data_IF_656962540559
#
_entry.id   IF_656962540559
#
_cell.length_a   1.000
_cell.length_b   1.000
_cell.length_c   1.000
_cell.angle_alpha   90.00
_cell.angle_beta   90.00
_cell.angle_gamma   90.00
#
_symmetry.space_group_name_H-M   'P 1'
#
loop_
_entity.id
_entity.type
_entity.pdbx_description
1 polymer ?
#
# COMPACT_ATOMS: atom_id res chain seq x y z
N UNK A 1 -58.04 9.13 23.53
CA UNK A 1 -57.81 8.49 22.57
C UNK A 1 -56.83 8.29 21.30
N UNK A 2 -56.69 7.43 20.92
CA UNK A 2 -55.69 6.75 19.55
C UNK A 2 -54.35 7.29 19.27
N UNK A 3 -53.22 6.96 19.40
CA UNK A 3 -52.55 6.12 18.63
C UNK A 3 -51.90 6.97 17.54
N UNK A 4 -50.81 6.53 17.10
CA UNK A 4 -50.08 5.36 16.82
C UNK A 4 -48.25 5.54 16.67
N UNK A 5 -47.51 4.52 17.16
CA UNK A 5 -46.05 3.91 16.92
C UNK A 5 -46.05 3.80 15.08
N UNK A 6 -44.77 4.13 15.30
CA UNK A 6 -44.50 4.33 13.61
C UNK A 6 -43.45 3.53 13.65
N UNK A 7 -43.29 2.06 13.80
CA UNK A 7 -42.34 0.66 13.77
C UNK A 7 -41.94 1.26 11.97
N UNK A 8 -40.73 1.15 12.02
CA UNK A 8 -40.01 0.75 10.48
C UNK A 8 -39.94 -0.65 10.76
N UNK A 9 -40.66 -1.13 9.76
CA UNK A 9 -40.37 -2.82 9.39
C UNK A 9 -38.80 -2.70 8.50
N UNK A 10 -38.04 -3.78 8.93
CA UNK A 10 -37.25 -3.94 8.28
C UNK A 10 -37.18 -5.10 7.57
N UNK A 11 -37.68 -5.36 6.20
CA UNK A 11 -37.31 -6.21 4.75
C UNK A 11 -36.76 -6.50 4.77
N UNK A 12 -35.97 -7.92 5.23
CA UNK A 12 -35.48 -8.85 4.78
C UNK A 12 -35.76 -9.55 3.53
N UNK A 13 -34.92 -9.53 2.21
CA UNK A 13 -35.85 -10.09 1.85
C UNK A 13 -34.31 -10.53 0.37
N UNK A 14 -33.82 -12.04 0.43
CA UNK A 14 -32.80 -12.49 -0.39
C UNK A 14 -32.99 -12.50 -2.13
N UNK A 15 -31.93 -12.52 -2.27
CA UNK A 15 -32.23 -12.89 -4.09
C UNK A 15 -30.96 -13.25 -4.55
N UNK A 16 -30.27 -14.49 -4.22
CA UNK A 16 -29.66 -15.61 -5.27
C UNK A 16 -28.83 -15.08 -6.70
N UNK A 17 -27.63 -15.50 -6.56
CA UNK A 17 -27.19 -15.82 -7.74
C UNK A 17 -27.41 -15.94 -9.54
N UNK A 18 -27.42 -14.98 -10.24
CA UNK A 18 -27.13 -14.55 -11.52
C UNK A 18 -25.98 -15.00 -12.42
N UNK A 19 -26.36 -16.41 -12.32
CA UNK A 19 -25.41 -17.17 -13.48
C UNK A 19 -25.34 -16.88 -14.94
N UNK A 20 -25.06 -16.29 -15.69
CA UNK A 20 -24.94 -16.21 -16.90
C UNK A 20 -23.93 -16.50 -17.85
N UNK A 21 -23.83 -17.81 -18.16
CA UNK A 21 -22.98 -18.35 -19.17
C UNK A 21 -23.24 -17.97 -20.61
N UNK A 22 -22.45 -17.31 -21.70
CA UNK A 22 -22.71 -17.74 -22.61
C UNK A 22 -21.22 -16.66 -23.74
N UNK A 23 -20.13 -17.78 -23.68
CA UNK A 23 -19.24 -17.74 -24.95
C UNK A 23 -18.49 -17.05 -25.97
N UNK A 24 -17.52 -17.24 -26.39
CA UNK A 24 -17.01 -16.57 -27.58
C UNK A 24 -16.26 -15.40 -27.52
N UNK A 25 -14.62 -15.82 -27.25
CA UNK A 25 -14.07 -15.52 -28.51
C UNK A 25 -12.25 -16.18 -28.19
N UNK A 26 -11.77 -17.00 -28.70
CA UNK A 26 -10.33 -17.19 -28.99
C UNK A 26 -9.19 -16.18 -28.64
N UNK A 27 -8.51 -17.02 -27.93
CA UNK A 27 -7.43 -16.61 -28.49
C UNK A 27 -6.23 -18.32 -28.19
N UNK A 28 -5.50 -18.28 -29.43
CA UNK A 28 -4.99 -19.31 -29.96
C UNK A 28 -3.50 -19.75 -29.47
N UNK A 29 -3.10 -21.00 -28.60
CA UNK A 29 -2.26 -21.47 -27.87
C UNK A 29 -1.14 -21.85 -29.46
N UNK A 30 -0.18 -21.68 -29.58
CA UNK A 30 0.95 -22.11 -30.36
C UNK A 30 2.32 -22.35 -29.81
N UNK A 31 2.72 -23.23 -29.28
CA UNK A 31 3.92 -24.10 -28.56
C UNK A 31 4.75 -24.25 -29.87
N UNK A 32 5.95 -24.34 -29.64
CA UNK A 32 7.00 -25.32 -30.58
C UNK A 32 7.41 -26.25 -29.69
N UNK A 33 7.41 -27.36 -30.09
CA UNK A 33 8.46 -28.49 -29.27
C UNK A 33 9.50 -28.76 -29.33
N UNK A 34 10.64 -29.44 -28.82
CA UNK A 34 11.63 -30.24 -28.85
C UNK A 34 13.26 -29.63 -29.32
N UNK A 35 14.02 -29.53 -28.22
CA UNK A 35 15.24 -30.92 -27.80
C UNK A 35 16.84 -30.20 -29.11
N UNK A 36 17.60 -30.16 -28.03
CA UNK A 36 18.54 -30.81 -27.59
C UNK A 36 19.42 -30.47 -26.52
N UNK A 37 20.85 -31.24 -26.17
CA UNK A 37 21.36 -32.17 -25.52
C UNK A 37 22.74 -30.98 -25.91
N UNK A 38 23.50 -30.68 -24.46
CA UNK A 38 25.04 -31.14 -23.80
C UNK A 38 25.65 -30.88 -22.83
N UNK A 39 25.74 -32.15 -22.52
CA UNK A 39 27.34 -32.48 -22.04
C UNK A 39 27.31 -31.02 -20.72
N UNK A 40 27.84 -31.44 -19.61
CA UNK A 40 28.65 -33.08 -18.90
C UNK A 40 30.31 -32.25 -18.04
N UNK A 41 30.31 -31.83 -16.86
CA UNK A 41 31.54 -31.90 -16.38
C UNK A 41 31.23 -32.36 -14.55
N UNK A 42 31.81 -33.42 -14.76
CA UNK A 42 32.22 -33.37 -13.31
C UNK A 42 33.54 -32.91 -12.31
N UNK A 43 33.13 -32.88 -11.10
CA UNK A 43 33.89 -33.55 -9.84
C UNK A 43 34.07 -32.69 -8.82
N UNK A 44 34.07 -32.86 -7.33
CA UNK A 44 34.50 -32.67 -6.27
C UNK A 44 33.22 -31.18 -5.60
N UNK A 45 32.70 -32.03 -4.60
CA UNK A 45 33.05 -32.15 -3.21
C UNK A 45 32.02 -32.74 -2.43
N UNK A 46 32.26 -34.17 -1.40
CA UNK A 46 31.68 -34.15 -0.59
C UNK A 46 32.04 -33.52 0.35
N UNK A 47 31.17 -33.69 1.71
CA UNK A 47 31.19 -32.89 3.03
C UNK A 47 29.72 -32.69 3.10
N UNK A 48 28.85 -32.85 4.51
CA UNK A 48 29.29 -33.52 5.37
C UNK A 48 27.93 -33.73 5.93
N UNK A 49 27.24 -34.61 6.56
CA UNK A 49 25.75 -34.95 7.32
C UNK A 49 25.76 -33.65 8.55
N UNK A 50 24.51 -33.89 8.53
CA UNK A 50 23.93 -33.77 9.92
C UNK A 50 23.99 -32.27 10.88
N UNK A 51 22.66 -31.69 11.25
CA UNK A 51 22.25 -30.95 12.81
C UNK A 51 22.46 -29.97 13.11
N UNK A 52 21.66 -28.98 12.85
CA UNK A 52 21.19 -28.06 13.89
C UNK A 52 20.64 -27.03 13.36
N UNK A 53 18.86 -26.98 12.84
CA UNK A 53 18.27 -26.51 14.03
C UNK A 53 17.48 -25.11 14.22
N UNK A 54 18.10 -24.06 13.37
CA UNK A 54 17.73 -23.25 13.32
C UNK A 54 15.78 -23.10 12.91
N UNK A 55 14.97 -23.48 13.96
CA UNK A 55 13.47 -22.96 13.59
C UNK A 55 13.62 -21.78 13.24
N UNK A 56 13.74 -21.24 11.82
CA UNK A 56 13.06 -19.77 11.21
C UNK A 56 11.25 -20.53 11.82
N UNK A 57 11.10 -19.62 13.03
CA UNK A 57 9.37 -19.16 13.15
C UNK A 57 9.07 -18.45 11.88
N UNK A 58 8.96 -19.35 10.73
CA UNK A 58 7.49 -19.11 9.92
C UNK A 58 6.41 -19.31 10.53
N UNK A 59 5.67 -18.25 11.74
CA UNK A 59 4.78 -18.06 12.45
C UNK A 59 4.02 -16.96 12.20
N UNK A 60 2.94 -17.09 10.77
CA UNK A 60 2.16 -16.22 10.99
C UNK A 60 2.89 -14.70 10.33
N UNK A 61 2.92 -14.74 8.88
CA UNK A 61 2.86 -14.26 7.87
C UNK A 61 1.40 -13.73 7.41
N UNK A 62 0.66 -13.00 8.56
CA UNK A 62 -0.63 -12.24 8.05
C UNK A 62 -0.24 -11.48 6.60
N UNK A 63 -0.96 -11.95 5.73
CA UNK A 63 -0.82 -11.30 4.57
C UNK A 63 -1.44 -9.28 5.18
N UNK A 64 0.06 -8.46 4.68
CA UNK A 64 -0.21 -7.21 5.43
C UNK A 64 1.07 -6.94 6.36
N UNK A 65 1.80 -7.87 7.16
CA UNK A 65 2.69 -8.00 7.93
C UNK A 65 3.84 -6.94 7.39
N UNK A 66 4.17 -5.64 7.06
CA UNK A 66 5.07 -4.81 6.65
C UNK A 66 6.06 -4.83 8.10
N UNK A 67 7.32 -5.35 7.93
CA UNK A 67 8.13 -5.60 9.34
C UNK A 67 9.07 -3.96 9.20
N UNK A 68 9.63 -3.82 10.03
CA UNK A 68 10.73 -2.44 10.20
C UNK A 68 11.84 -2.43 9.35
N UNK A 69 11.93 -3.27 8.52
CA UNK A 69 13.15 -3.32 7.32
C UNK A 69 12.51 -2.75 5.96
N UNK A 70 11.39 -3.79 5.94
CA UNK A 70 10.57 -3.08 4.74
C UNK A 70 9.86 -1.33 4.78
N UNK A 71 9.92 -0.94 5.74
CA UNK A 71 8.95 0.42 6.71
C UNK A 71 10.33 1.00 6.00
N UNK A 72 11.49 0.68 6.97
CA UNK A 72 13.02 1.79 6.06
C UNK A 72 13.19 2.43 4.77
N UNK A 73 13.32 0.94 3.84
CA UNK A 73 13.16 0.72 2.53
C UNK A 73 11.85 1.59 1.70
N UNK A 74 10.86 2.04 2.71
CA UNK A 74 9.93 2.52 2.27
C UNK A 74 9.88 3.61 2.01
N UNK A 75 11.10 4.12 3.26
CA UNK A 75 11.07 5.83 3.21
C UNK A 75 11.45 6.54 2.25
N UNK A 76 12.71 5.93 1.37
CA UNK A 76 13.38 6.44 0.50
C UNK A 76 13.17 6.42 -0.69
N UNK A 77 11.99 4.94 -1.03
CA UNK A 77 10.74 5.07 -2.64
C UNK A 77 9.75 5.74 -2.65
N UNK A 78 10.19 6.77 -2.90
CA UNK A 78 9.76 7.63 -2.93
C UNK A 78 9.67 8.90 -4.24
N UNK A 79 9.13 9.56 -4.71
CA UNK A 79 9.72 11.06 -6.35
C UNK A 79 10.05 11.95 -5.01
N UNK A 80 11.58 11.74 -5.99
CA UNK A 80 12.40 13.02 -5.24
C UNK A 80 11.74 14.45 -5.97
N UNK A 81 12.01 15.22 -4.71
CA UNK A 81 11.02 16.79 -5.14
C UNK A 81 12.29 17.71 -4.82
N UNK A 82 12.00 18.94 -5.11
CA UNK A 82 12.67 19.61 -4.84
C UNK A 82 11.87 21.06 -4.57
N UNK A 83 12.39 21.49 -3.46
CA UNK A 83 11.52 23.11 -2.63
C UNK A 83 12.19 23.76 -2.78
N UNK A 84 11.42 25.23 -3.93
CA UNK A 84 12.26 26.12 -4.65
C UNK A 84 12.12 27.43 -3.36
N UNK A 85 10.95 27.41 -2.62
CA UNK A 85 11.07 28.19 -1.61
C UNK A 85 10.37 27.88 -0.43
N UNK A 86 10.07 28.85 0.75
CA UNK A 86 9.47 28.47 1.85
C UNK A 86 8.12 28.51 1.46
N UNK A 87 8.04 29.24 0.60
CA UNK A 87 6.43 29.48 -0.18
C UNK A 87 5.89 28.39 -0.57
N UNK A 88 6.58 27.77 -1.78
CA UNK A 88 6.36 26.76 -1.83
C UNK A 88 6.39 25.32 -1.41
N UNK A 89 7.05 25.41 0.05
CA UNK A 89 6.86 23.95 0.84
C UNK A 89 5.26 24.37 1.46
N UNK A 90 5.29 25.70 1.96
CA UNK A 90 3.91 25.77 2.69
C UNK A 90 2.66 25.16 1.74
N UNK A 91 3.32 25.75 0.61
CA UNK A 91 1.74 25.58 -0.38
C UNK A 91 1.77 24.21 -0.52
N UNK A 92 3.02 23.32 -0.44
CA UNK A 92 2.79 22.20 -0.91
C UNK A 92 2.50 21.29 0.65
N UNK A 93 2.97 21.60 1.40
CA UNK A 93 2.27 20.97 3.00
C UNK A 93 0.33 21.43 2.91
N UNK A 94 -0.03 22.57 2.52
CA UNK A 94 -1.04 22.49 2.73
C UNK A 94 -1.83 21.74 1.74
N UNK A 95 -1.64 21.70 0.60
CA UNK A 95 -2.06 20.63 -0.54
C UNK A 95 -2.16 19.18 -0.11
N UNK A 96 -1.33 18.72 0.68
CA UNK A 96 -1.56 17.66 1.51
C UNK A 96 -2.46 17.53 2.28
N UNK A 97 -2.50 18.71 3.24
CA UNK A 97 -3.04 18.86 4.55
C UNK A 97 -4.68 18.59 3.91
N UNK A 98 -5.19 19.43 2.82
CA UNK A 98 -6.13 19.05 1.91
C UNK A 98 -6.39 17.66 1.36
N UNK A 99 -5.64 17.25 0.95
CA UNK A 99 -5.72 15.76 0.35
C UNK A 99 -6.42 15.22 1.36
N UNK A 100 -5.42 14.84 2.95
CA UNK A 100 -5.59 13.97 3.79
C UNK A 100 -6.46 14.35 4.73
N UNK A 101 -7.08 15.76 4.58
CA UNK A 101 -8.42 15.71 5.18
C UNK A 101 -9.57 15.31 5.30
N UNK A 102 -9.87 14.76 4.01
CA UNK A 102 -11.41 14.37 3.13
C UNK A 102 -11.02 12.47 2.90
N UNK A 103 -11.69 11.79 3.58
CA UNK A 103 -11.66 10.01 3.18
C UNK A 103 -12.48 10.07 2.09
N UNK A 104 -12.70 10.89 1.39
CA UNK A 104 -13.60 11.20 -0.08
C UNK A 104 -12.88 10.89 -1.21
N UNK A 105 -11.90 11.52 -0.86
CA UNK A 105 -10.61 11.99 -1.81
C UNK A 105 -9.86 10.51 -2.38
N UNK A 106 -9.89 10.23 -3.43
CA UNK A 106 -9.20 8.92 -3.92
C UNK A 106 -7.94 8.46 -3.42
N UNK A 107 -7.98 7.02 -2.97
CA UNK A 107 -7.18 6.64 -2.42
C UNK A 107 -5.58 6.34 -2.69
N UNK A 108 -5.52 6.19 -4.19
CA UNK A 108 -3.98 6.51 -4.47
C UNK A 108 -3.52 7.83 -4.37
N UNK A 109 -4.49 8.87 -4.39
CA UNK A 109 -3.73 10.74 -3.94
C UNK A 109 -3.44 10.62 -2.35
N UNK A 110 -4.11 10.13 -1.98
CA UNK A 110 -3.86 9.97 -0.27
C UNK A 110 -2.49 9.64 0.05
N UNK A 111 -2.67 7.84 -0.52
CA UNK A 111 -1.37 7.36 -0.87
C UNK A 111 -0.16 8.70 -1.13
N UNK A 112 -0.24 9.59 -2.55
CA UNK A 112 0.55 9.94 -3.11
C UNK A 112 0.94 11.40 -2.61
N UNK A 113 0.31 11.96 -1.39
CA UNK A 113 0.11 12.54 -0.75
C UNK A 113 1.23 12.75 0.46
N UNK A 114 0.96 11.24 1.19
CA UNK A 114 1.74 10.65 2.31
C UNK A 114 3.09 10.46 1.55
N UNK A 115 3.33 9.77 0.58
CA UNK A 115 4.72 9.83 0.37
C UNK A 115 5.31 11.16 -0.11
N UNK A 116 4.15 12.05 -0.43
CA UNK A 116 5.08 13.79 -0.73
C UNK A 116 5.63 14.12 0.84
N UNK A 117 5.54 13.55 1.63
CA UNK A 117 5.65 14.38 2.79
C UNK A 117 6.85 13.73 3.01
N UNK A 118 7.32 12.18 3.18
CA UNK A 118 8.42 11.89 2.78
C UNK A 118 9.91 12.74 1.84
N UNK A 119 9.06 12.33 0.71
CA UNK A 119 9.68 13.54 -0.39
C UNK A 119 10.48 14.56 -0.07
N UNK A 120 9.30 15.86 0.76
CA UNK A 120 10.12 16.60 1.23
C UNK A 120 10.70 16.55 1.94
N UNK A 121 10.65 15.73 3.26
CA UNK A 121 11.82 15.32 4.35
C UNK A 121 13.23 15.19 3.79
N UNK A 122 13.54 14.21 2.64
CA UNK A 122 14.22 14.08 1.91
C UNK A 122 15.21 15.44 0.94
N UNK A 123 14.14 16.14 0.55
CA UNK A 123 14.95 17.35 0.10
C UNK A 123 14.72 18.49 1.02
N UNK A 124 15.13 18.41 2.37
CA UNK A 124 15.83 19.31 3.62
C UNK A 124 14.55 20.56 4.18
N UNK A 125 12.96 19.80 4.21
CA UNK A 125 11.68 20.84 4.35
C UNK A 125 12.44 20.67 6.15
N UNK A 126 12.71 19.63 6.57
CA UNK A 126 13.01 20.40 8.21
C UNK A 126 14.27 21.04 8.71
N UNK A 127 15.16 21.63 7.24
CA UNK A 127 16.11 22.93 7.79
C UNK A 127 15.03 24.17 7.94
N UNK A 128 13.58 24.19 7.53
CA UNK A 128 13.09 25.76 7.07
C UNK A 128 12.73 25.52 8.71
N UNK A 129 12.45 26.61 8.88
CA UNK A 129 12.16 27.67 10.46
C UNK A 129 10.72 27.20 10.80
N UNK A 130 9.78 27.37 9.45
CA UNK A 130 8.76 27.48 9.62
C UNK A 130 8.26 25.74 9.71
N UNK A 131 8.89 24.25 9.07
CA UNK A 131 8.45 23.54 8.58
C UNK A 131 7.75 22.71 10.19
N UNK A 132 8.33 22.87 10.82
CA UNK A 132 7.16 22.05 12.35
C UNK A 132 6.36 22.99 12.56
N UNK A 133 5.86 24.17 12.30
CA UNK A 133 4.65 24.91 12.31
C UNK A 133 3.62 24.23 11.24
N UNK A 134 4.05 23.90 10.07
CA UNK A 134 3.32 23.16 8.82
C UNK A 134 3.18 21.87 9.37
N UNK A 135 4.34 21.10 9.87
CA UNK A 135 3.86 19.45 10.34
C UNK A 135 2.93 19.80 11.20
N UNK A 136 2.60 20.41 12.77
CA UNK A 136 1.75 20.51 13.45
C UNK A 136 0.24 20.26 13.04
N UNK A 137 0.01 21.41 11.22
CA UNK A 137 -1.12 21.09 10.70
C UNK A 137 -1.92 19.72 10.14
N UNK A 138 -0.46 19.40 9.79
CA UNK A 138 -1.09 17.63 9.48
C UNK A 138 -1.69 16.62 10.58
N UNK A 139 -1.67 17.23 11.82
CA UNK A 139 -1.88 15.89 12.94
C UNK A 139 -3.24 15.40 12.71
N UNK A 140 -4.27 16.23 12.86
CA UNK A 140 -5.56 16.45 12.24
C UNK A 140 -5.78 15.15 11.09
N UNK A 141 -5.07 15.54 9.65
CA UNK A 141 -5.45 14.31 8.47
C UNK A 141 -4.35 13.15 8.65
N UNK A 142 -3.28 12.79 9.63
CA UNK A 142 -2.58 11.83 10.29
C UNK A 142 -3.08 10.89 10.71
N UNK A 143 -4.03 11.39 11.48
CA UNK A 143 -5.07 10.62 12.20
C UNK A 143 -6.40 10.19 11.77
N UNK A 144 -6.40 11.48 10.26
CA UNK A 144 -7.85 10.14 9.50
C UNK A 144 -7.17 9.30 8.64
N UNK A 145 -6.08 9.57 8.05
CA UNK A 145 -5.65 8.91 7.23
C UNK A 145 -5.08 7.09 7.88
N UNK A 146 -4.57 7.36 9.13
CA UNK A 146 -3.98 6.31 10.05
C UNK A 146 -5.32 5.12 10.14
N UNK A 147 -6.62 5.34 9.99
CA UNK A 147 -7.57 4.52 10.53
C UNK A 147 -8.03 3.91 9.02
N UNK A 148 -6.71 4.24 7.74
CA UNK A 148 -7.63 3.71 7.10
C UNK A 148 -6.48 2.61 6.36
N UNK A 149 -6.48 1.65 6.56
CA UNK A 149 -5.87 0.15 6.69
C UNK A 149 -5.99 -0.66 5.30
N UNK A 150 -6.31 -0.02 4.58
CA UNK A 150 -6.81 -0.51 3.45
C UNK A 150 -5.81 -1.94 2.55
#
# INVERSE_FOLDING_TARGET
MIQSANDKNFDDEDSVDGNRPSSASSTSSKAPPSSRRNVGMGTTRRLGSSTLGSKSSAAKEGAGAVDEEDFIKAFDDVPVVQIYSSRDLEESINKIREILSDDKHDWEQRVNALKKIRSLLLAGAAEYDNFFQHLRLLDGAFKLSAKDLR
#
